data_IF_893055740159
#
_entry.id   IF_893055740159
#
_cell.length_a   1.000
_cell.length_b   1.000
_cell.length_c   1.000
_cell.angle_alpha   90.00
_cell.angle_beta   90.00
_cell.angle_gamma   90.00
#
_symmetry.space_group_name_H-M   'P 1'
#
loop_
_entity.id
_entity.type
_entity.pdbx_description
1 polymer ?
#
# COMPACT_ATOMS: atom_id res chain seq x y z
N UNK A 1 26.19 -6.67 -18.70
CA UNK A 1 25.30 -5.49 -19.21
C UNK A 1 23.64 -7.15 -19.24
N UNK A 2 24.08 -8.10 -19.13
CA UNK A 2 22.43 -9.16 -19.36
C UNK A 2 22.18 -9.38 -18.59
N UNK A 3 23.09 -9.61 -17.09
CA UNK A 3 22.37 -9.78 -15.98
C UNK A 3 21.89 -8.50 -15.18
N UNK A 4 22.26 -7.13 -15.18
CA UNK A 4 22.02 -5.93 -14.82
C UNK A 4 20.13 -5.30 -15.17
N UNK A 5 19.62 -6.22 -16.53
CA UNK A 5 18.78 -6.34 -16.97
C UNK A 5 18.07 -6.48 -16.38
N UNK A 6 18.31 -8.36 -16.26
CA UNK A 6 17.55 -9.46 -15.56
C UNK A 6 17.04 -8.87 -14.07
N UNK A 7 18.08 -8.47 -13.37
CA UNK A 7 18.13 -7.79 -11.77
C UNK A 7 16.93 -6.89 -11.87
N UNK A 8 16.61 -6.13 -13.14
CA UNK A 8 15.96 -5.16 -12.89
C UNK A 8 14.65 -5.35 -13.01
N UNK A 9 14.60 -5.90 -14.04
CA UNK A 9 13.02 -6.63 -14.16
C UNK A 9 12.51 -7.78 -12.97
N UNK A 10 13.21 -8.73 -12.36
CA UNK A 10 13.10 -9.35 -10.87
C UNK A 10 12.52 -8.57 -10.17
N UNK A 11 13.49 -6.78 -10.12
CA UNK A 11 13.15 -6.00 -8.60
C UNK A 11 11.74 -5.71 -8.86
N UNK A 12 11.07 -5.05 -10.35
CA UNK A 12 10.36 -4.95 -10.54
C UNK A 12 8.37 -6.13 -10.38
N UNK A 13 9.08 -6.74 -10.85
CA UNK A 13 8.16 -8.15 -10.61
C UNK A 13 8.39 -8.33 -9.41
N UNK A 14 9.08 -8.80 -8.12
CA UNK A 14 9.04 -8.49 -6.83
C UNK A 14 8.01 -7.81 -6.18
N UNK A 15 8.10 -6.05 -6.61
CA UNK A 15 7.59 -5.19 -6.32
C UNK A 15 5.94 -5.27 -6.67
N UNK A 16 5.48 -5.76 -7.34
CA UNK A 16 4.46 -6.01 -8.29
C UNK A 16 3.68 -7.50 -7.63
N UNK A 17 4.47 -8.33 -6.84
CA UNK A 17 4.20 -9.73 -6.41
C UNK A 17 3.73 -9.87 -5.49
N UNK A 18 4.59 -8.77 -4.80
CA UNK A 18 4.55 -8.46 -2.73
C UNK A 18 3.12 -7.39 -2.53
N UNK A 19 3.44 -6.26 -3.02
CA UNK A 19 2.31 -5.35 -3.04
C UNK A 19 1.13 -5.42 -3.39
N UNK A 20 0.87 -5.78 -4.95
CA UNK A 20 -0.19 -5.94 -5.16
C UNK A 20 -1.29 -6.89 -4.49
N UNK A 21 -0.74 -8.37 -4.00
CA UNK A 21 -1.95 -9.26 -3.44
C UNK A 21 -2.03 -9.00 -2.35
N UNK A 22 -0.97 -8.66 -1.32
CA UNK A 22 -1.17 -8.13 -0.04
C UNK A 22 -2.03 -6.69 -0.23
N UNK A 23 -2.33 -5.72 -1.05
CA UNK A 23 -3.64 -5.01 -0.65
C UNK A 23 -4.63 -5.79 -1.53
N UNK A 24 -4.67 -6.23 -2.43
CA UNK A 24 -6.19 -7.09 -2.47
C UNK A 24 -6.66 -7.63 -1.57
N UNK A 25 -5.64 -8.15 -0.83
CA UNK A 25 -5.71 -9.31 0.48
C UNK A 25 -6.47 -7.92 1.48
N UNK A 26 -5.84 -7.05 2.00
CA UNK A 26 -6.27 -6.20 2.68
C UNK A 26 -7.99 -5.64 2.38
N UNK A 27 -7.98 -5.66 0.86
CA UNK A 27 -9.76 -4.57 0.77
C UNK A 27 -10.97 -5.71 1.28
N UNK A 28 -10.01 -6.85 0.86
CA UNK A 28 -10.91 -8.31 0.99
C UNK A 28 -11.29 -8.07 2.40
N UNK A 29 -10.61 -8.31 3.34
CA UNK A 29 -10.29 -8.24 5.08
C UNK A 29 -11.18 -6.97 5.31
N UNK A 30 -11.15 -5.74 4.72
CA UNK A 30 -11.96 -4.52 4.99
C UNK A 30 -13.36 -4.98 4.65
N UNK A 31 -13.78 -5.90 3.53
CA UNK A 31 -15.01 -5.98 3.09
C UNK A 31 -15.92 -7.21 4.36
N UNK A 32 -14.82 -7.75 4.86
CA UNK A 32 -15.39 -8.66 6.10
C UNK A 32 -15.64 -7.93 7.19
N UNK A 33 -14.62 -7.27 7.70
CA UNK A 33 -14.94 -5.86 8.31
C UNK A 33 -16.33 -5.52 8.55
N UNK A 34 -16.63 -5.00 7.53
CA UNK A 34 -17.94 -4.39 7.17
C UNK A 34 -18.93 -5.43 7.07
N UNK A 35 -19.08 -6.72 6.94
CA UNK A 35 -20.01 -7.73 7.13
C UNK A 35 -20.12 -8.32 8.41
N UNK A 36 -19.02 -8.60 9.26
CA UNK A 36 -19.07 -8.64 10.83
C UNK A 36 -19.61 -7.43 11.51
N UNK A 37 -19.86 -6.25 10.99
CA UNK A 37 -20.13 -5.25 12.06
C UNK A 37 -21.18 -5.30 11.52
N UNK A 38 -22.31 -5.61 10.57
CA UNK A 38 -23.81 -5.91 9.76
C UNK A 38 -24.32 -6.74 11.16
N UNK A 39 -23.35 -8.13 10.91
CA UNK A 39 -23.54 -9.17 11.37
C UNK A 39 -23.48 -8.69 12.94
N UNK A 40 -23.02 -8.32 14.05
CA UNK A 40 -22.88 -7.85 14.95
C UNK A 40 -23.77 -6.58 15.54
N UNK A 41 -24.72 -5.69 14.70
CA UNK A 41 -25.22 -4.66 14.59
C UNK A 41 -24.42 -3.59 15.04
N UNK A 42 -23.33 -3.56 14.96
CA UNK A 42 -21.88 -2.50 15.60
C UNK A 42 -21.85 -1.12 13.94
N UNK A 43 -21.87 -0.43 14.08
CA UNK A 43 -21.63 0.17 13.67
C UNK A 43 -19.92 0.24 12.93
N UNK A 44 -20.31 0.25 11.44
CA UNK A 44 -18.35 -0.11 11.02
C UNK A 44 -17.38 1.08 11.27
N UNK A 45 -17.97 2.02 10.90
CA UNK A 45 -17.32 3.85 11.20
C UNK A 45 -16.80 3.27 12.86
N UNK A 46 -17.33 2.73 13.61
CA UNK A 46 -16.10 2.38 14.99
C UNK A 46 -14.73 1.24 14.94
N UNK A 47 -15.57 0.46 13.54
CA UNK A 47 -14.32 -0.69 13.88
C UNK A 47 -12.94 0.14 13.33
N UNK A 48 -13.41 1.22 12.34
CA UNK A 48 -12.08 1.88 11.39
C UNK A 48 -11.38 2.46 12.55
N UNK A 49 -11.97 2.72 13.70
CA UNK A 49 -11.06 3.44 15.29
C UNK A 49 -10.37 2.75 16.26
N UNK A 50 -10.90 1.55 16.23
CA UNK A 50 -10.11 0.61 17.09
C UNK A 50 -8.94 0.68 16.83
N UNK A 51 -8.78 0.20 18.13
CA UNK A 51 -6.70 -0.07 18.07
C UNK A 51 -6.34 -1.12 19.03
N UNK A 52 -5.63 -2.29 18.40
CA UNK A 52 -5.13 -3.49 18.86
C UNK A 52 -4.53 -2.95 20.38
N UNK A 53 -3.76 -2.04 20.69
CA UNK A 53 -2.99 -1.20 21.82
C UNK A 53 -3.23 0.14 21.89
N UNK A 54 -3.25 1.07 22.98
CA UNK A 54 -3.22 2.29 23.03
C UNK A 54 -2.68 2.85 22.44
N UNK A 55 -1.25 2.81 22.42
CA UNK A 55 -0.29 3.16 21.73
C UNK A 55 0.29 2.97 19.97
N UNK A 56 -0.89 2.14 19.54
CA UNK A 56 -1.26 1.62 18.61
C UNK A 56 -2.06 2.49 17.41
N UNK A 57 -1.52 3.10 15.91
CA UNK A 57 -2.29 3.67 14.96
C UNK A 57 -3.65 2.84 14.92
N UNK A 58 -4.99 3.97 14.96
CA UNK A 58 -6.26 3.33 14.45
C UNK A 58 -6.36 2.30 13.17
N UNK A 59 -7.67 1.36 13.08
CA UNK A 59 -7.55 0.60 11.61
C UNK A 59 -7.38 0.97 10.77
N UNK A 60 -8.09 2.29 10.43
CA UNK A 60 -7.97 3.21 8.97
C UNK A 60 -6.72 4.03 8.60
N UNK A 61 -5.78 4.32 9.76
CA UNK A 61 -4.43 4.51 9.67
C UNK A 61 -3.81 3.57 9.08
N UNK A 62 -3.83 2.29 9.90
CA UNK A 62 -3.32 1.00 9.26
C UNK A 62 -3.30 0.82 7.69
N UNK A 63 -4.49 1.27 7.07
CA UNK A 63 -4.66 1.01 6.22
C UNK A 63 -3.88 2.11 5.18
N UNK A 64 -4.25 3.01 5.59
CA UNK A 64 -3.65 3.89 5.11
C UNK A 64 -2.05 4.22 5.06
N UNK A 65 -1.60 3.58 5.92
CA UNK A 65 -0.28 3.47 5.79
C UNK A 65 0.71 2.06 5.00
N UNK A 66 -0.20 0.96 5.09
CA UNK A 66 0.15 0.24 4.51
C UNK A 66 -0.01 0.35 2.84
N UNK A 67 -0.70 1.43 2.27
CA UNK A 67 -0.88 2.06 0.96
C UNK A 67 0.13 3.46 0.77
N UNK A 68 0.59 3.85 1.76
CA UNK A 68 1.62 4.71 1.75
C UNK A 68 3.23 4.16 1.44
N UNK A 69 3.32 3.14 2.27
CA UNK A 69 4.45 2.28 1.92
C UNK A 69 4.75 1.74 0.57
N UNK A 70 3.77 0.96 0.01
CA UNK A 70 3.90 0.61 -1.24
C UNK A 70 4.07 1.67 -2.35
N UNK A 71 3.51 2.82 -2.10
CA UNK A 71 3.80 3.62 -2.88
C UNK A 71 5.09 5.00 -2.85
N UNK A 72 5.83 5.14 -1.53
CA UNK A 72 6.82 5.33 -0.92
C UNK A 72 7.83 4.51 -1.50
N UNK A 73 7.89 3.36 -1.47
CA UNK A 73 8.97 2.16 -1.45
C UNK A 73 8.75 2.23 -3.06
N UNK A 74 8.20 1.83 -3.76
CA UNK A 74 8.11 1.83 -5.63
C UNK A 74 8.86 3.00 -5.70
N UNK A 75 8.18 4.30 -5.48
CA UNK A 75 8.57 5.48 -5.55
C UNK A 75 9.83 6.38 -5.50
N UNK A 76 10.35 5.53 -4.78
CA UNK A 76 12.31 5.31 -3.80
C UNK A 76 13.01 4.57 -4.84
N UNK A 77 12.49 3.49 -5.02
CA UNK A 77 13.11 2.36 -6.14
C UNK A 77 13.12 3.24 -7.57
N UNK A 78 12.32 3.48 -7.65
CA UNK A 78 12.22 3.96 -9.22
C UNK A 78 12.89 5.21 -9.55
N UNK A 79 13.01 6.20 -8.41
CA UNK A 79 13.92 7.30 -8.24
C UNK A 79 12.86 8.62 -8.38
N UNK A 80 11.77 8.67 -8.11
CA UNK A 80 10.85 9.78 -7.85
C UNK A 80 10.71 10.35 -6.54
N UNK A 81 10.20 10.92 -6.30
CA UNK A 81 9.73 11.72 -4.80
C UNK A 81 8.82 10.93 -4.20
N UNK A 82 8.74 10.39 -3.00
CA UNK A 82 7.81 9.85 -2.51
C UNK A 82 6.71 10.55 -2.36
N UNK A 83 4.97 9.97 -2.39
CA UNK A 83 4.28 10.70 -1.72
C UNK A 83 3.88 11.06 -0.60
N UNK A 84 3.23 12.59 -0.18
CA UNK A 84 3.03 12.44 1.20
C UNK A 84 1.93 11.72 1.75
N UNK A 85 2.17 10.79 3.19
CA UNK A 85 0.93 10.36 3.72
C UNK A 85 0.06 11.49 4.01
N UNK A 86 -1.60 11.49 3.66
CA UNK A 86 -2.44 11.80 3.69
C UNK A 86 -2.75 10.81 5.61
N UNK A 87 -3.01 11.27 6.73
CA UNK A 87 -3.00 11.03 7.81
C UNK A 87 -4.84 11.40 8.19
N UNK A 88 -5.51 12.02 7.36
CA UNK A 88 -6.63 12.47 7.42
C UNK A 88 -7.53 11.04 8.03
N UNK A 89 -9.02 11.09 8.57
CA UNK A 89 -9.71 9.90 8.92
C UNK A 89 -10.60 9.81 7.61
N UNK A 90 -10.46 8.46 7.14
CA UNK A 90 -11.29 8.06 5.25
C UNK A 90 -12.12 7.09 6.06
N UNK A 91 -13.67 7.33 5.43
CA UNK A 91 -14.10 6.34 5.81
C UNK A 91 -14.05 4.89 4.15
N UNK A 92 -14.75 3.73 4.99
CA UNK A 92 -14.49 2.32 4.16
C UNK A 92 -13.92 2.68 2.81
N UNK A 93 -15.43 3.20 2.37
CA UNK A 93 -15.16 3.42 0.40
C UNK A 93 -14.15 4.28 0.04
N UNK A 94 -13.91 5.41 0.54
CA UNK A 94 -12.55 5.80 0.81
C UNK A 94 -11.36 5.38 0.42
N UNK A 95 -10.94 4.28 1.83
CA UNK A 95 -10.14 3.42 2.04
C UNK A 95 -10.02 2.58 1.00
N UNK A 96 -10.94 1.67 0.73
CA UNK A 96 -11.37 0.79 -0.39
C UNK A 96 -10.73 1.82 -1.85
N UNK A 97 -11.10 2.98 -2.36
CA UNK A 97 -10.89 3.45 -3.45
C UNK A 97 -9.36 3.53 -3.44
N UNK A 98 -9.00 4.17 -2.00
CA UNK A 98 -7.24 4.42 -2.02
C UNK A 98 -6.42 3.14 -2.60
N UNK A 99 -7.10 1.86 -2.02
CA UNK A 99 -6.64 1.02 -2.03
C UNK A 99 -6.32 0.22 -3.58
N UNK A 100 -7.36 0.24 -4.40
CA UNK A 100 -7.21 0.11 -5.82
C UNK A 100 -6.54 1.34 -6.08
N UNK A 101 -6.51 2.27 -6.20
CA UNK A 101 -5.56 3.67 -6.47
C UNK A 101 -3.88 3.56 -6.98
N UNK A 102 -3.94 2.60 -5.48
CA UNK A 102 -2.10 2.31 -5.37
C UNK A 102 -1.98 0.79 -5.87
N UNK A 103 -3.01 -0.11 -5.63
CA UNK A 103 -2.91 -1.29 -6.73
C UNK A 103 -3.00 -0.60 -8.31
N UNK A 104 -3.54 0.25 -8.96
CA UNK A 104 -3.19 0.50 -9.99
C UNK A 104 -2.36 1.50 -10.63
N UNK A 105 -1.57 2.35 -9.71
CA UNK A 105 -0.59 2.74 -10.29
C UNK A 105 0.58 2.00 -9.61
N UNK A 106 0.80 1.21 -8.79
CA UNK A 106 2.00 -0.09 -9.07
C UNK A 106 2.00 -0.82 -10.70
N UNK A 107 0.59 -1.35 -10.89
CA UNK A 107 0.41 -1.88 -11.79
C UNK A 107 0.63 -1.20 -13.24
N UNK A 108 0.73 0.14 -13.35
CA UNK A 108 1.32 0.73 -14.41
C UNK A 108 2.52 0.52 -14.15
N UNK A 109 3.10 1.12 -12.99
CA UNK A 109 4.53 1.00 -13.00
C UNK A 109 5.55 0.32 -13.72
N UNK A 110 6.31 0.77 -15.38
CA UNK A 110 7.16 -0.30 -16.02
C UNK A 110 7.96 -0.74 -15.31
N UNK A 111 8.57 -1.87 -15.41
CA UNK A 111 9.80 -3.11 -15.31
C UNK A 111 11.41 -2.56 -15.71
N UNK A 112 10.79 -1.72 -16.61
CA UNK A 112 12.20 -0.21 -16.80
C UNK A 112 12.14 0.61 -16.18
N UNK A 113 11.00 1.14 -15.97
CA UNK A 113 11.50 2.14 -14.29
C UNK A 113 12.18 1.54 -13.00
N UNK A 114 12.48 0.59 -12.95
CA UNK A 114 13.24 0.06 -12.24
C UNK A 114 15.18 0.08 -12.28
N UNK A 115 15.01 0.33 -13.92
CA UNK A 115 17.04 0.20 -14.25
C UNK A 115 17.38 1.29 -13.17
N UNK A 116 18.94 0.42 -13.14
CA UNK A 116 19.66 1.20 -11.59
C UNK A 116 18.93 1.41 -10.16
N UNK A 117 17.82 0.71 -10.12
CA UNK A 117 17.21 0.49 -8.65
C UNK A 117 18.24 -0.55 -7.85
N UNK A 118 19.04 -0.89 -8.51
CA UNK A 118 20.16 -2.05 -7.13
C UNK A 118 21.27 -1.06 -6.67
N UNK A 119 21.62 0.21 -7.83
CA UNK A 119 22.70 0.77 -7.11
C UNK A 119 21.94 2.35 -6.43
N UNK A 120 20.83 2.60 -6.08
CA UNK A 120 20.31 3.83 -5.70
C UNK A 120 19.72 3.79 -4.30
N UNK A 121 20.93 4.97 -4.12
CA UNK A 121 21.17 5.49 -2.82
C UNK A 121 20.01 5.84 -2.52
N UNK A 122 19.17 5.42 -1.31
CA UNK A 122 17.50 5.52 -0.95
C UNK A 122 18.21 6.44 0.67
N UNK A 123 17.97 7.93 0.74
CA UNK A 123 17.79 8.57 1.72
C UNK A 123 16.18 8.35 2.53
N UNK A 124 16.53 8.59 3.72
CA UNK A 124 15.53 9.07 4.68
C UNK A 124 15.91 10.00 4.80
N UNK A 125 14.71 10.75 4.77
CA UNK A 125 14.82 12.33 5.65
C UNK A 125 14.52 12.07 6.88
#
# INVERSE_FOLDING_TARGET
MLVLGWLTVLLGVLAMETYVPALRTLSELLDKGVEHSKAKGIDAAALLKERLAPDMFPLALQVQLACHHAKDGTARAIGQEPPKIDTSELPFTELKALIEQTVQTLSTTSAKAFDGAEDRRIARA
#
